data_IF_267284186955
#
_entry.id   IF_267284186955
#
_cell.length_a   1.000
_cell.length_b   1.000
_cell.length_c   1.000
_cell.angle_alpha   90.00
_cell.angle_beta   90.00
_cell.angle_gamma   90.00
#
_symmetry.space_group_name_H-M   'P 1'
#
loop_
_entity.id
_entity.type
_entity.pdbx_description
1 polymer ?
#
# COMPACT_ATOMS: atom_id res chain seq x y z
N UNK A 1 -10.62 -38.26 74.08
CA UNK A 1 -9.09 -38.21 73.63
C UNK A 1 -8.97 -40.00 74.09
N UNK A 2 -8.43 -41.02 73.37
CA UNK A 2 -8.12 -41.24 72.44
C UNK A 2 -8.81 -41.71 71.55
N UNK A 3 -8.24 -41.77 69.80
CA UNK A 3 -7.50 -42.43 69.46
C UNK A 3 -7.76 -42.65 67.93
N UNK A 4 -6.24 -42.12 67.54
CA UNK A 4 -5.68 -42.32 65.96
C UNK A 4 -5.43 -43.57 65.58
N UNK A 5 -5.76 -44.07 64.64
CA UNK A 5 -5.27 -44.81 63.45
C UNK A 5 -5.37 -44.25 61.99
N UNK A 6 -4.66 -43.69 61.02
CA UNK A 6 -3.48 -43.99 60.44
C UNK A 6 -3.90 -45.15 58.97
N UNK A 7 -3.59 -44.68 57.67
CA UNK A 7 -3.17 -45.73 56.77
C UNK A 7 -4.25 -45.21 54.99
N UNK A 8 -3.35 -45.22 54.38
CA UNK A 8 -3.61 -45.24 52.96
C UNK A 8 -3.06 -44.45 51.79
N UNK A 9 -2.20 -44.35 51.74
CA UNK A 9 -1.17 -43.88 50.60
C UNK A 9 -1.71 -45.10 49.47
N UNK A 10 -2.56 -44.59 48.15
CA UNK A 10 -2.28 -45.23 46.98
C UNK A 10 -2.13 -44.38 45.63
N UNK A 11 -0.97 -44.15 44.86
CA UNK A 11 -0.71 -43.90 43.64
C UNK A 11 -0.90 -44.52 42.16
N UNK A 12 -1.36 -44.12 41.70
CA UNK A 12 -1.22 -44.45 40.52
C UNK A 12 -1.22 -43.86 39.04
N UNK A 13 -0.14 -44.09 38.35
CA UNK A 13 0.37 -43.44 36.86
C UNK A 13 -0.47 -43.39 35.82
N UNK A 14 -0.39 -42.49 34.98
CA UNK A 14 -1.35 -42.47 33.75
C UNK A 14 -1.09 -43.39 32.88
N UNK A 15 -1.68 -43.12 31.76
CA UNK A 15 -1.65 -43.60 29.96
C UNK A 15 -2.36 -42.61 29.65
N UNK A 16 -1.44 -41.85 28.48
CA UNK A 16 -2.27 -40.76 27.43
C UNK A 16 -2.13 -41.74 26.20
N UNK A 17 -3.54 -41.64 25.42
CA UNK A 17 -3.41 -41.71 23.70
C UNK A 17 -3.69 -41.09 23.24
N UNK A 18 -3.01 -40.10 22.24
CA UNK A 18 -3.93 -39.15 21.11
C UNK A 18 -3.87 -40.64 20.22
N UNK A 19 -5.17 -40.67 19.53
CA UNK A 19 -5.32 -39.78 18.16
C UNK A 19 -6.47 -39.93 17.32
N UNK A 20 -6.55 -39.66 15.88
CA UNK A 20 -7.87 -40.00 15.26
C UNK A 20 -8.88 -39.53 15.35
N UNK A 21 -9.09 -37.95 14.07
CA UNK A 21 -10.08 -37.79 13.48
C UNK A 21 -10.84 -37.08 13.15
N UNK A 22 -10.93 -35.71 12.39
CA UNK A 22 -11.56 -34.87 11.73
C UNK A 22 -12.54 -35.13 10.90
N UNK A 23 -14.17 -34.70 10.80
CA UNK A 23 -14.82 -34.70 9.24
C UNK A 23 -15.94 -35.80 9.87
N UNK A 24 -17.63 -35.43 9.39
CA UNK A 24 -18.00 -34.68 9.27
C UNK A 24 -19.14 -34.74 9.94
N UNK A 25 -20.45 -33.44 10.37
CA UNK A 25 -21.09 -33.08 8.79
C UNK A 25 -22.09 -32.05 9.60
N UNK A 26 -22.41 -31.47 8.12
CA UNK A 26 -23.28 -30.13 8.16
C UNK A 26 -24.77 -30.99 8.74
N UNK A 27 -25.54 -30.09 10.11
CA UNK A 27 -26.49 -30.08 9.87
C UNK A 27 -27.92 -28.88 10.02
N UNK A 28 -28.14 -28.90 8.72
CA UNK A 28 -29.39 -27.94 8.21
C UNK A 28 -30.47 -27.67 9.16
N UNK A 29 -30.42 -26.25 9.72
CA UNK A 29 -32.34 -25.97 9.74
C UNK A 29 -32.99 -26.93 10.27
N UNK A 30 -33.48 -26.76 11.42
CA UNK A 30 -35.01 -26.86 12.00
C UNK A 30 -34.92 -25.89 13.18
N UNK A 31 -36.06 -24.95 12.84
CA UNK A 31 -36.68 -24.16 14.03
C UNK A 31 -37.27 -24.75 15.11
N UNK A 32 -37.20 -24.92 16.46
CA UNK A 32 -37.66 -25.62 17.26
C UNK A 32 -37.44 -24.26 18.03
N UNK A 33 -39.23 -23.30 17.77
CA UNK A 33 -39.09 -22.56 18.69
C UNK A 33 -39.44 -22.71 20.25
N UNK A 34 -38.24 -22.84 21.20
CA UNK A 34 -38.44 -22.59 22.20
C UNK A 34 -38.21 -21.27 22.74
N UNK A 35 -38.62 -20.31 24.02
CA UNK A 35 -38.30 -18.99 23.76
C UNK A 35 -37.16 -18.90 24.70
N UNK A 36 -36.55 -18.59 23.44
CA UNK A 36 -35.44 -17.78 23.49
C UNK A 36 -35.00 -16.51 24.34
N UNK A 37 -34.93 -16.75 25.55
CA UNK A 37 -34.69 -15.49 26.73
C UNK A 37 -32.99 -15.43 26.60
N UNK A 38 -32.65 -14.71 25.69
CA UNK A 38 -31.40 -14.26 25.01
C UNK A 38 -30.91 -13.56 24.21
N UNK A 39 -29.77 -13.15 24.09
CA UNK A 39 -29.49 -12.10 22.85
C UNK A 39 -29.54 -12.53 21.50
N UNK A 40 -29.97 -11.86 20.91
CA UNK A 40 -30.22 -12.19 18.92
C UNK A 40 -28.65 -12.47 18.67
N UNK A 41 -28.17 -14.09 17.78
CA UNK A 41 -26.90 -14.38 17.53
C UNK A 41 -26.38 -13.10 16.25
N UNK A 42 -25.33 -12.92 16.62
CA UNK A 42 -24.71 -11.92 15.69
C UNK A 42 -24.80 -12.51 14.45
N UNK A 43 -25.23 -12.18 12.32
CA UNK A 43 -25.07 -12.85 11.64
C UNK A 43 -23.58 -12.70 10.90
N UNK A 44 -22.56 -12.36 11.46
CA UNK A 44 -21.90 -12.76 11.47
C UNK A 44 -20.68 -12.79 12.67
N UNK A 45 -20.58 -14.09 13.07
CA UNK A 45 -19.63 -14.07 14.93
C UNK A 45 -18.33 -14.14 14.55
N UNK A 46 -17.60 -12.83 15.09
CA UNK A 46 -15.63 -13.00 15.04
C UNK A 46 -15.19 -13.72 15.70
N UNK A 47 -15.10 -15.13 14.98
CA UNK A 47 -14.86 -16.48 15.66
C UNK A 47 -13.00 -16.67 16.06
N UNK A 48 -12.45 -15.77 15.23
CA UNK A 48 -11.09 -16.02 15.29
C UNK A 48 -10.50 -14.48 16.02
N UNK A 49 -9.65 -14.94 16.85
CA UNK A 49 -8.92 -13.67 17.92
C UNK A 49 -7.12 -14.10 17.54
N UNK A 50 -6.70 -12.63 17.25
CA UNK A 50 -4.88 -12.79 17.02
C UNK A 50 -4.50 -12.00 18.22
N UNK A 51 -3.55 -12.16 18.60
CA UNK A 51 -2.59 -11.72 19.60
C UNK A 51 -1.28 -11.12 19.11
N UNK A 52 -0.73 -10.03 19.27
CA UNK A 52 0.05 -9.50 18.87
C UNK A 52 1.18 -8.67 19.84
N UNK A 53 2.11 -8.77 20.85
CA UNK A 53 3.15 -8.19 21.41
C UNK A 53 3.76 -6.77 20.87
N UNK A 54 3.72 -5.89 21.36
CA UNK A 54 4.36 -4.62 20.82
C UNK A 54 5.34 -4.22 21.58
N UNK A 55 6.90 -3.92 21.34
CA UNK A 55 7.30 -3.10 21.91
C UNK A 55 7.38 -1.58 22.19
N UNK A 56 7.74 -1.27 22.98
CA UNK A 56 7.41 0.20 23.47
C UNK A 56 7.47 1.18 22.42
N UNK A 57 8.48 1.57 21.60
CA UNK A 57 8.69 2.24 20.50
C UNK A 57 7.62 1.85 19.83
N UNK A 58 7.13 0.51 19.15
CA UNK A 58 6.09 0.72 18.49
C UNK A 58 4.54 0.73 19.27
N UNK A 59 4.42 0.56 20.09
CA UNK A 59 3.10 0.72 21.14
C UNK A 59 3.41 2.56 20.66
N UNK A 60 4.08 3.29 21.58
CA UNK A 60 4.34 4.68 21.08
C UNK A 60 3.82 5.46 19.73
N UNK A 61 4.18 4.52 18.56
CA UNK A 61 3.87 4.85 17.07
C UNK A 61 2.26 4.90 17.38
N UNK A 62 1.95 3.45 17.94
CA UNK A 62 0.53 2.83 17.76
C UNK A 62 -0.96 4.06 18.15
N UNK A 63 -0.30 4.90 19.61
CA UNK A 63 -0.91 5.49 19.86
C UNK A 63 -0.94 6.76 19.29
N UNK A 64 -0.05 7.34 18.74
CA UNK A 64 -0.08 8.34 18.04
C UNK A 64 -1.16 8.35 17.21
N UNK A 65 -0.74 7.33 15.86
CA UNK A 65 -1.78 6.71 14.78
C UNK A 65 -3.24 6.76 15.29
N UNK A 66 -3.42 6.27 16.42
CA UNK A 66 -4.75 5.70 17.03
C UNK A 66 -5.88 6.80 17.53
N UNK A 67 -4.85 7.98 18.34
CA UNK A 67 -5.23 9.67 18.46
C UNK A 67 -5.50 10.50 17.21
N UNK A 68 -5.02 9.99 15.98
CA UNK A 68 -4.80 10.80 15.04
C UNK A 68 -5.90 10.21 13.86
N UNK A 69 -6.65 8.95 14.46
CA UNK A 69 -7.57 8.23 13.55
C UNK A 69 -8.98 8.66 14.49
N UNK A 70 -9.05 9.07 15.57
CA UNK A 70 -10.41 9.33 16.44
C UNK A 70 -11.30 7.90 16.51
N UNK A 71 -10.48 7.05 16.03
CA UNK A 71 -11.13 5.81 16.55
C UNK A 71 -11.80 5.51 18.02
N UNK A 72 -12.73 4.79 17.94
CA UNK A 72 -13.45 4.50 19.45
C UNK A 72 -12.99 3.39 20.21
N UNK A 73 -12.73 2.55 19.02
CA UNK A 73 -11.72 1.19 19.83
C UNK A 73 -10.23 1.29 19.21
N UNK A 74 -9.42 1.05 19.93
CA UNK A 74 -7.67 0.11 19.20
C UNK A 74 -8.35 -0.77 18.32
N UNK A 75 -9.02 -1.89 18.54
CA UNK A 75 -9.65 -2.75 17.49
C UNK A 75 -10.06 -2.41 16.46
N UNK A 76 -11.01 -1.49 16.37
CA UNK A 76 -11.67 -0.76 15.23
C UNK A 76 -10.49 -0.10 14.30
N UNK A 77 -9.79 0.29 15.08
CA UNK A 77 -8.11 1.06 14.36
C UNK A 77 -7.67 -0.02 13.79
N UNK A 78 -7.21 -1.17 14.23
CA UNK A 78 -6.54 -2.06 14.33
C UNK A 78 -7.32 -2.69 12.69
N UNK A 79 -8.24 -3.20 12.89
CA UNK A 79 -9.14 -3.60 11.90
C UNK A 79 -9.20 -2.59 10.86
N UNK A 80 -9.77 -1.42 10.84
CA UNK A 80 -9.97 -0.51 9.81
C UNK A 80 -8.17 -0.33 9.08
N UNK A 81 -7.17 -0.35 10.24
CA UNK A 81 -5.83 -0.25 9.25
C UNK A 81 -4.87 -1.37 8.45
N UNK A 82 -5.83 -2.27 8.69
CA UNK A 82 -5.38 -3.59 8.31
C UNK A 82 -6.15 -3.78 7.28
N UNK A 83 -7.52 -3.69 6.98
CA UNK A 83 -8.07 -4.13 6.16
C UNK A 83 -8.77 -2.88 5.47
N UNK A 84 -8.52 -1.56 5.68
CA UNK A 84 -9.01 -0.01 4.67
C UNK A 84 -7.92 0.72 4.37
N UNK A 85 -6.70 0.22 5.03
CA UNK A 85 -5.79 0.40 4.39
C UNK A 85 -5.07 -0.87 3.79
N UNK A 86 -5.24 -0.74 2.30
CA UNK A 86 -5.16 -1.23 1.07
C UNK A 86 -3.25 -1.71 1.71
N UNK A 87 -3.13 -2.86 1.68
CA UNK A 87 -1.74 -3.51 2.25
C UNK A 87 -1.66 -3.91 0.54
N UNK A 88 -1.28 -2.65 -0.45
CA UNK A 88 -1.29 -3.27 -1.83
C UNK A 88 0.27 -3.98 -1.62
N UNK A 89 0.53 -4.84 -1.29
CA UNK A 89 1.66 -5.45 -1.53
C UNK A 89 2.41 -5.64 -3.19
N UNK A 90 2.67 -4.17 -3.38
CA UNK A 90 3.45 -3.80 -4.29
C UNK A 90 4.77 -4.85 -4.34
N UNK A 91 4.53 -5.95 -5.37
CA UNK A 91 6.33 -5.85 -5.21
C UNK A 91 6.73 -5.43 -6.06
N UNK A 92 7.56 -4.35 -5.35
CA UNK A 92 8.47 -3.21 -6.06
C UNK A 92 9.62 -3.39 -6.73
N UNK A 93 9.45 -4.32 -7.90
CA UNK A 93 11.09 -3.92 -8.69
C UNK A 93 11.42 -2.95 -8.83
N UNK A 94 12.57 -2.63 -8.28
CA UNK A 94 13.13 -0.96 -8.24
C UNK A 94 13.85 -0.61 -9.23
N UNK A 95 13.77 -1.21 -10.65
CA UNK A 95 14.27 -1.00 -11.83
C UNK A 95 12.92 -0.75 -12.74
N UNK A 96 12.01 -0.97 -12.43
CA UNK A 96 10.79 -0.45 -13.17
C UNK A 96 10.06 0.92 -12.28
N UNK A 97 10.52 1.08 -10.87
CA UNK A 97 9.99 1.93 -10.26
C UNK A 97 11.02 3.36 -10.64
N UNK A 98 12.42 3.43 -10.60
CA UNK A 98 13.38 4.10 -11.23
C UNK A 98 13.16 4.27 -12.56
N UNK A 99 13.02 3.49 -13.36
CA UNK A 99 12.12 3.76 -14.40
C UNK A 99 11.51 4.94 -14.90
N UNK A 100 9.75 4.75 -13.79
CA UNK A 100 9.17 5.51 -14.10
C UNK A 100 9.21 6.93 -13.42
N UNK A 101 9.98 6.92 -12.21
CA UNK A 101 10.97 7.89 -11.96
C UNK A 101 11.47 9.20 -12.80
N UNK A 102 12.26 8.22 -13.50
CA UNK A 102 13.25 8.72 -14.56
C UNK A 102 12.13 9.42 -15.64
N UNK A 103 11.46 8.88 -16.25
CA UNK A 103 10.31 9.32 -17.51
C UNK A 103 9.51 10.57 -16.71
N UNK A 104 9.15 10.57 -15.79
CA UNK A 104 8.24 11.40 -14.72
C UNK A 104 9.10 13.35 -14.89
N UNK A 105 10.63 12.73 -14.53
CA UNK A 105 11.60 13.61 -14.12
C UNK A 105 11.98 14.17 -15.82
N UNK A 106 12.00 13.27 -16.89
CA UNK A 106 12.24 13.59 -17.79
C UNK A 106 11.17 14.51 -18.74
N UNK A 107 10.23 14.34 -18.08
CA UNK A 107 8.78 14.94 -18.32
C UNK A 107 8.29 16.43 -18.10
N UNK A 108 9.20 16.51 -16.74
CA UNK A 108 9.32 17.75 -15.93
C UNK A 108 10.07 18.79 -16.50
N UNK A 109 11.03 18.54 -16.98
CA UNK A 109 12.58 18.70 -17.90
C UNK A 109 11.76 19.93 -19.25
N UNK A 110 11.03 18.77 -20.01
CA UNK A 110 9.99 19.65 -20.84
C UNK A 110 9.60 20.81 -20.62
N UNK A 111 8.77 20.47 -19.80
CA UNK A 111 8.00 21.46 -19.04
C UNK A 111 8.70 22.80 -18.44
N UNK A 112 9.79 22.42 -17.90
CA UNK A 112 10.56 24.03 -17.64
C UNK A 112 11.37 24.19 -18.89
N UNK A 113 11.51 23.42 -19.74
CA UNK A 113 12.20 24.57 -21.23
C UNK A 113 10.89 25.11 -22.01
N UNK A 114 9.99 24.57 -21.89
CA UNK A 114 8.63 25.35 -22.57
C UNK A 114 8.33 26.54 -22.05
N UNK A 115 8.20 26.77 -20.46
CA UNK A 115 7.95 27.81 -19.85
C UNK A 115 9.22 28.85 -19.79
N UNK A 116 10.33 28.12 -19.85
CA UNK A 116 11.97 28.87 -20.30
C UNK A 116 11.72 29.79 -21.53
N UNK A 117 11.31 29.68 -22.46
CA UNK A 117 10.80 29.72 -23.98
C UNK A 117 10.02 30.91 -23.87
N UNK A 118 8.88 30.78 -23.32
CA UNK A 118 7.85 31.58 -23.00
C UNK A 118 8.17 32.93 -22.12
N UNK A 119 9.42 32.43 -21.11
CA UNK A 119 9.51 33.93 -20.60
C UNK A 119 10.74 34.78 -21.47
N UNK A 120 11.78 34.01 -21.87
CA UNK A 120 12.50 34.45 -23.10
C UNK A 120 12.00 35.35 -23.96
N UNK A 121 10.63 35.07 -24.75
CA UNK A 121 9.88 35.55 -25.81
C UNK A 121 9.31 36.44 -25.25
N UNK A 122 9.10 36.90 -24.20
CA UNK A 122 8.46 37.99 -23.78
C UNK A 122 9.16 38.88 -22.80
N UNK A 123 10.35 38.61 -22.56
CA UNK A 123 11.67 39.16 -22.20
C UNK A 123 12.37 39.96 -23.33
N UNK A 124 12.29 39.46 -24.27
CA UNK A 124 12.44 39.76 -25.98
C UNK A 124 11.53 40.98 -26.31
N UNK A 125 10.33 40.94 -26.30
CA UNK A 125 9.50 41.42 -26.90
C UNK A 125 8.95 42.96 -25.63
N UNK A 126 9.30 42.87 -24.51
CA UNK A 126 9.43 43.98 -23.43
C UNK A 126 10.78 45.06 -23.62
N UNK A 127 11.96 44.16 -23.61
CA UNK A 127 13.12 44.74 -23.58
C UNK A 127 13.76 45.25 -24.21
N UNK A 128 13.50 44.89 -25.88
CA UNK A 128 14.70 44.96 -27.16
C UNK A 128 13.59 45.53 -28.10
N UNK A 129 14.35 46.49 -28.68
CA UNK A 129 13.58 46.97 -30.03
C UNK A 129 13.61 46.29 -31.38
N UNK A 130 12.79 46.05 -31.98
CA UNK A 130 12.32 45.43 -32.78
C UNK A 130 13.28 44.25 -33.86
N UNK A 131 14.50 45.53 -34.40
CA UNK A 131 15.79 44.31 -34.95
C UNK A 131 16.70 43.79 -34.06
N UNK A 132 16.73 44.04 -32.83
CA UNK A 132 17.61 43.43 -32.00
C UNK A 132 16.90 42.28 -31.60
N UNK A 133 15.39 42.34 -31.40
CA UNK A 133 14.23 41.15 -30.98
C UNK A 133 14.24 39.70 -32.14
N UNK A 134 14.04 40.09 -33.37
CA UNK A 134 13.92 39.69 -34.65
C UNK A 134 15.67 38.53 -34.04
N UNK A 135 16.81 39.12 -34.59
CA UNK A 135 17.94 38.46 -34.52
C UNK A 135 17.62 37.18 -33.19
N UNK A 136 17.31 37.87 -32.50
CA UNK A 136 17.46 36.99 -31.14
C UNK A 136 16.21 35.88 -31.41
N UNK A 137 15.36 35.87 -31.69
CA UNK A 137 14.08 34.65 -31.98
C UNK A 137 14.65 34.15 -32.80
N UNK A 138 15.51 34.65 -33.88
CA UNK A 138 15.67 33.72 -35.20
C UNK A 138 17.05 32.92 -34.42
N UNK A 139 17.72 33.19 -33.83
CA UNK A 139 18.90 31.76 -32.72
C UNK A 139 17.99 31.20 -32.16
N UNK A 140 16.82 31.47 -31.52
CA UNK A 140 15.89 30.97 -30.14
C UNK A 140 15.25 29.75 -31.49
N UNK A 141 14.64 30.33 -32.20
CA UNK A 141 13.94 29.04 -32.98
C UNK A 141 14.76 27.94 -33.92
N UNK A 142 16.25 28.65 -34.19
CA UNK A 142 16.88 27.71 -34.47
C UNK A 142 17.33 26.52 -33.66
N UNK A 143 17.71 27.09 -32.09
CA UNK A 143 17.76 26.04 -31.34
C UNK A 143 16.61 25.29 -30.79
N UNK A 144 15.12 25.09 -30.91
CA UNK A 144 14.36 25.05 -30.82
C UNK A 144 13.98 23.53 -31.81
N UNK A 145 14.04 24.05 -33.16
CA UNK A 145 14.23 23.04 -34.23
C UNK A 145 15.28 21.75 -33.95
N UNK A 146 16.45 21.91 -33.65
CA UNK A 146 17.79 21.15 -33.15
C UNK A 146 17.14 20.51 -31.81
N UNK A 147 15.98 20.62 -30.92
CA UNK A 147 15.58 20.42 -29.99
C UNK A 147 14.65 19.43 -30.57
N UNK A 148 13.55 19.73 -31.34
CA UNK A 148 12.41 18.39 -32.17
C UNK A 148 12.86 17.96 -32.22
N UNK A 149 14.21 17.82 -33.54
CA UNK A 149 14.88 16.58 -34.49
C UNK A 149 15.66 15.69 -33.12
N UNK A 150 16.18 16.07 -32.27
CA UNK A 150 16.54 15.22 -31.40
C UNK A 150 15.93 14.44 -30.41
N UNK A 151 14.12 14.97 -30.22
CA UNK A 151 13.02 14.49 -29.30
C UNK A 151 12.19 13.47 -30.45
N UNK A 152 12.42 13.68 -32.07
CA UNK A 152 12.05 12.78 -32.89
C UNK A 152 12.86 11.56 -33.51
N UNK A 153 14.17 12.07 -32.79
CA UNK A 153 15.21 10.91 -33.13
C UNK A 153 15.14 9.74 -32.16
N UNK A 154 14.73 9.96 -30.03
CA UNK A 154 15.09 9.57 -29.19
C UNK A 154 13.25 8.99 -29.35
N UNK A 155 12.23 9.63 -30.09
CA UNK A 155 11.10 8.34 -29.79
C UNK A 155 11.00 7.30 -31.27
N UNK A 156 11.67 8.02 -32.36
CA UNK A 156 12.17 6.78 -33.49
C UNK A 156 12.95 5.41 -32.56
N UNK A 157 13.75 5.63 -31.72
CA UNK A 157 14.76 5.20 -31.20
C UNK A 157 14.14 4.13 -29.99
N UNK A 158 12.87 4.45 -29.44
CA UNK A 158 12.41 4.04 -28.32
C UNK A 158 11.01 2.51 -28.83
N UNK A 159 10.64 3.37 -30.49
CA UNK A 159 10.10 2.70 -31.02
C UNK A 159 10.34 1.51 -31.57
N UNK A 160 11.63 1.58 -32.52
CA UNK A 160 12.00 0.35 -32.12
C UNK A 160 13.00 -0.73 -31.25
N UNK A 161 13.12 -0.43 -29.94
CA UNK A 161 12.99 -0.98 -29.07
C UNK A 161 12.17 -1.35 -28.67
N UNK A 162 10.92 -0.89 -28.57
CA UNK A 162 9.45 -1.43 -28.06
C UNK A 162 9.33 -3.01 -29.56
N UNK A 163 9.33 -2.35 -30.68
CA UNK A 163 9.17 -3.28 -31.46
C UNK A 163 9.82 -4.47 -31.20
N UNK A 164 11.62 -4.30 -31.25
CA UNK A 164 12.24 -5.90 -30.84
C UNK A 164 12.49 -6.34 -29.80
N UNK A 165 11.60 -5.88 -28.50
CA UNK A 165 11.72 -6.05 -27.28
C UNK A 165 10.59 -6.21 -26.36
N UNK A 166 9.31 -5.95 -27.25
CA UNK A 166 8.15 -6.04 -26.33
C UNK A 166 7.17 -6.98 -27.24
N UNK A 167 7.43 -8.27 -27.67
CA UNK A 167 6.65 -9.23 -28.10
C UNK A 167 5.03 -8.94 -27.80
N UNK A 168 3.87 -8.60 -28.85
CA UNK A 168 2.92 -8.21 -28.60
C UNK A 168 2.07 -9.22 -28.34
#
# INVERSE_FOLDING_TARGET
MPSLTVGGFSSKVGKSDRECKTTQMKQSMEKKQGTRTGRKPKTDPADYKYSFRLNAEENGRFERLFLESGARDRTVFIKKSLFSGQLKVIKVDKVSMDYYIRLGEFHRQFQAVGNNYNQVVRAVQKNFGDQRARSLLYRLEKATLELILLSKQIMSLTREYEEKWLPR
#
